data_IF_695878400631
#
_entry.id   IF_695878400631
#
_cell.length_a   1.000
_cell.length_b   1.000
_cell.length_c   1.000
_cell.angle_alpha   90.00
_cell.angle_beta   90.00
_cell.angle_gamma   90.00
#
_symmetry.space_group_name_H-M   'P 1'
#
loop_
_entity.id
_entity.type
_entity.pdbx_description
1 polymer ?
#
# COMPACT_ATOMS: atom_id res chain seq x y z
N UNK A 1 22.32 26.13 56.37
CA UNK A 1 21.17 25.42 56.24
C UNK A 1 20.00 25.72 54.47
N UNK A 2 21.37 26.49 54.36
CA UNK A 2 20.38 26.54 52.77
C UNK A 2 20.50 26.07 52.04
N UNK A 3 21.63 24.96 51.76
CA UNK A 3 22.40 24.41 50.82
C UNK A 3 21.04 23.15 49.97
N UNK A 4 20.53 22.26 50.77
CA UNK A 4 19.51 21.16 50.83
C UNK A 4 18.21 21.51 49.61
N UNK A 5 17.59 23.15 50.14
CA UNK A 5 16.47 23.33 49.26
C UNK A 5 17.10 23.16 47.89
N UNK A 6 18.28 23.78 47.55
CA UNK A 6 18.60 24.49 46.28
C UNK A 6 19.19 22.83 45.41
N UNK A 7 19.44 22.25 46.10
CA UNK A 7 19.62 20.30 45.59
C UNK A 7 18.39 19.61 45.14
N UNK A 8 17.67 19.97 45.78
CA UNK A 8 15.61 19.47 45.72
C UNK A 8 15.62 19.73 44.59
N UNK A 9 15.33 21.46 44.28
CA UNK A 9 15.34 22.00 43.08
C UNK A 9 15.45 21.99 41.70
N UNK A 10 17.30 21.82 41.92
CA UNK A 10 18.16 21.19 41.17
C UNK A 10 17.52 19.69 40.14
N UNK A 11 17.46 18.97 41.43
CA UNK A 11 17.06 16.83 41.32
C UNK A 11 15.38 17.51 40.45
N UNK A 12 14.47 18.71 40.74
CA UNK A 12 13.22 17.97 40.33
C UNK A 12 13.50 18.43 38.58
N UNK A 13 14.17 20.01 38.52
CA UNK A 13 14.16 20.28 37.07
C UNK A 13 15.28 19.44 36.43
N UNK A 14 16.00 18.76 37.08
CA UNK A 14 16.93 17.37 35.68
C UNK A 14 15.51 16.68 35.49
N UNK A 15 14.69 16.21 36.29
CA UNK A 15 14.09 15.16 36.12
C UNK A 15 12.97 15.51 35.35
N UNK A 16 12.56 17.05 35.47
CA UNK A 16 11.24 17.31 34.54
C UNK A 16 12.38 17.31 32.80
N UNK A 17 13.28 17.85 33.11
CA UNK A 17 13.98 17.78 31.33
C UNK A 17 13.87 16.64 31.14
N UNK A 18 14.16 15.34 31.61
CA UNK A 18 14.16 14.52 31.19
C UNK A 18 13.14 13.29 30.86
N UNK A 19 12.28 13.83 31.42
CA UNK A 19 10.81 13.89 31.13
C UNK A 19 10.21 14.23 29.90
N UNK A 20 10.95 15.49 29.50
CA UNK A 20 10.26 15.99 28.47
C UNK A 20 11.29 15.52 27.14
N UNK A 21 12.80 15.00 27.72
CA UNK A 21 13.51 14.65 26.21
C UNK A 21 12.97 12.89 25.84
N UNK A 22 12.42 12.71 26.73
CA UNK A 22 11.55 11.45 26.76
C UNK A 22 10.38 11.31 25.77
N UNK A 23 9.70 12.36 26.33
CA UNK A 23 8.17 12.49 25.38
C UNK A 23 8.75 13.11 24.21
N UNK A 24 9.76 13.79 23.91
CA UNK A 24 10.13 14.18 22.58
C UNK A 24 10.51 13.45 21.52
N UNK A 25 11.83 12.21 22.42
CA UNK A 25 12.11 11.15 21.75
C UNK A 25 11.14 10.36 20.96
N UNK A 26 10.12 9.70 22.00
CA UNK A 26 8.45 9.02 21.72
C UNK A 26 7.98 9.68 20.34
N UNK A 27 7.79 10.77 20.79
CA UNK A 27 6.75 11.74 19.71
C UNK A 27 7.67 11.90 18.09
N UNK A 28 8.86 11.91 18.69
CA UNK A 28 9.85 11.97 16.60
C UNK A 28 10.03 10.55 16.31
N UNK A 29 9.95 9.73 17.26
CA UNK A 29 10.02 8.12 16.51
C UNK A 29 8.57 7.52 15.93
N UNK A 30 7.73 7.97 17.17
CA UNK A 30 6.49 7.35 16.25
C UNK A 30 5.34 8.35 15.10
N UNK A 31 6.36 9.76 14.99
CA UNK A 31 5.55 10.55 14.10
C UNK A 31 6.37 10.23 12.92
N UNK A 32 6.79 9.25 12.34
CA UNK A 32 7.78 9.04 10.95
C UNK A 32 7.42 7.71 10.50
N UNK A 33 5.79 7.61 10.83
CA UNK A 33 5.51 6.61 10.25
C UNK A 33 5.59 7.21 8.63
N UNK A 34 6.65 7.13 7.41
CA UNK A 34 7.48 7.51 6.39
C UNK A 34 6.17 7.33 5.07
N UNK A 35 5.46 8.52 4.61
CA UNK A 35 4.79 8.16 3.67
C UNK A 35 5.20 7.18 2.86
N UNK A 36 5.96 7.04 2.28
CA UNK A 36 6.34 5.30 1.61
C UNK A 36 5.55 4.93 2.09
N UNK A 37 6.06 4.25 3.64
CA UNK A 37 5.48 3.09 4.31
C UNK A 37 3.75 2.88 4.40
N UNK A 38 3.23 4.49 4.51
CA UNK A 38 1.72 3.82 4.14
C UNK A 38 1.00 4.33 2.83
N UNK A 39 1.85 4.37 1.91
CA UNK A 39 1.90 3.78 0.42
C UNK A 39 1.40 2.39 0.20
N UNK A 40 2.56 1.81 0.64
CA UNK A 40 3.43 -0.37 1.25
C UNK A 40 2.20 -0.70 1.91
N UNK A 41 1.36 0.04 2.57
CA UNK A 41 0.95 -0.74 4.04
C UNK A 41 -0.47 -0.62 2.91
N UNK A 42 -1.31 0.45 2.02
CA UNK A 42 -2.58 0.46 1.67
C UNK A 42 -2.41 -0.24 0.05
N UNK A 43 -1.09 -0.35 -0.42
CA UNK A 43 -1.07 -1.41 -1.63
C UNK A 43 -0.82 -3.13 -1.22
N UNK A 44 -0.68 -3.11 0.04
CA UNK A 44 -0.33 -4.70 0.44
C UNK A 44 -2.12 -4.91 0.58
N UNK A 45 -3.10 -4.10 1.10
CA UNK A 45 -4.40 -3.98 1.75
C UNK A 45 -4.85 -4.41 1.09
N UNK A 46 -4.64 -3.70 -0.26
CA UNK A 46 -5.55 -3.64 -1.72
C UNK A 46 -5.38 -4.96 -2.45
N UNK A 47 -3.90 -5.49 -2.90
CA UNK A 47 -4.00 -7.07 -2.94
C UNK A 47 -4.49 -7.95 -2.34
N UNK A 48 -4.18 -7.41 -0.94
CA UNK A 48 -4.42 -8.63 -0.06
C UNK A 48 -6.20 -9.03 -0.38
N UNK A 49 -6.68 -8.31 -0.14
CA UNK A 49 -8.37 -7.87 -0.89
C UNK A 49 -8.67 -8.56 -1.76
N UNK A 50 -7.95 -7.98 -3.21
CA UNK A 50 -8.18 -8.66 -4.13
C UNK A 50 -7.50 -10.27 -4.49
N UNK A 51 -6.59 -10.39 -3.69
CA UNK A 51 -6.38 -11.99 -3.60
C UNK A 51 -7.34 -13.22 -2.54
N UNK A 52 -7.93 -12.20 -1.75
CA UNK A 52 -9.26 -13.06 -0.74
C UNK A 52 -10.39 -12.89 -1.27
N UNK A 53 -11.09 -11.95 -1.68
CA UNK A 53 -12.04 -11.83 -1.92
C UNK A 53 -12.71 -12.77 -3.48
N UNK A 54 -13.51 -13.92 -3.50
CA UNK A 54 -13.58 -14.36 -4.24
C UNK A 54 -13.98 -13.91 -5.88
N UNK A 55 -14.70 -12.84 -5.41
CA UNK A 55 -15.68 -12.08 -6.78
C UNK A 55 -14.09 -11.26 -7.56
N UNK A 56 -13.59 -10.98 -6.63
CA UNK A 56 -11.98 -10.09 -7.50
C UNK A 56 -11.66 -10.86 -8.15
N UNK A 57 -11.12 -12.39 -7.46
CA UNK A 57 -10.28 -13.22 -7.66
C UNK A 57 -10.67 -14.28 -9.19
N UNK A 58 -12.24 -14.19 -9.42
CA UNK A 58 -12.89 -14.73 -10.16
C UNK A 58 -12.71 -14.07 -11.66
N UNK A 59 -12.93 -12.41 -11.54
CA UNK A 59 -12.57 -11.03 -12.24
C UNK A 59 -11.24 -11.22 -13.15
N UNK A 60 -10.30 -11.57 -12.14
CA UNK A 60 -8.72 -11.70 -12.27
C UNK A 60 -8.48 -12.82 -12.97
N UNK A 61 -8.97 -14.11 -12.67
CA UNK A 61 -8.92 -14.92 -13.08
C UNK A 61 -9.54 -15.40 -14.58
N UNK A 62 -10.38 -14.22 -15.05
CA UNK A 62 -11.07 -15.00 -16.51
C UNK A 62 -10.27 -14.16 -17.44
N UNK A 63 -9.35 -12.78 -17.11
CA UNK A 63 -8.88 -12.02 -18.02
C UNK A 63 -8.08 -13.12 -18.76
N UNK A 64 -8.40 -13.30 -19.93
CA UNK A 64 -7.50 -13.93 -21.31
C UNK A 64 -6.58 -12.89 -21.40
N UNK A 65 -4.92 -14.00 -21.42
CA UNK A 65 -3.68 -13.68 -21.37
C UNK A 65 -3.33 -13.29 -22.44
N UNK A 66 -3.92 -14.18 -23.52
CA UNK A 66 -3.56 -14.06 -24.93
C UNK A 66 -3.95 -13.36 -25.85
N UNK A 67 -5.32 -12.51 -25.20
CA UNK A 67 -5.78 -11.40 -25.39
C UNK A 67 -4.77 -9.86 -25.27
N UNK A 68 -3.97 -9.70 -24.29
CA UNK A 68 -3.45 -8.74 -23.77
C UNK A 68 -2.40 -8.28 -24.98
N UNK A 69 -2.26 -6.83 -25.14
CA UNK A 69 -1.34 -6.01 -25.85
C UNK A 69 0.44 -6.50 -24.94
N UNK A 70 1.20 -7.17 -25.63
CA UNK A 70 2.52 -7.84 -25.17
C UNK A 70 3.45 -6.40 -24.44
N UNK A 71 2.92 -5.30 -24.90
CA UNK A 71 3.85 -4.23 -24.38
C UNK A 71 3.79 -3.80 -23.46
N UNK A 72 2.59 -3.99 -23.21
CA UNK A 72 1.69 -2.77 -22.06
C UNK A 72 0.71 -3.63 -21.39
N UNK A 73 0.69 -5.54 -20.82
CA UNK A 73 -0.70 -5.96 -20.21
C UNK A 73 -0.96 -5.59 -19.20
N UNK A 74 -1.52 -3.77 -18.81
CA UNK A 74 -2.92 -2.71 -18.17
C UNK A 74 -3.88 -3.97 -18.52
N UNK A 75 -4.66 -4.49 -17.27
CA UNK A 75 -5.67 -4.74 -16.85
C UNK A 75 -6.97 -4.30 -16.33
N UNK A 76 -6.35 -2.84 -16.39
CA UNK A 76 -7.15 -1.80 -15.94
C UNK A 76 -8.81 -1.37 -16.27
N UNK A 77 -8.85 -1.66 -17.81
CA UNK A 77 -10.23 -1.78 -18.24
C UNK A 77 -10.73 -3.28 -18.37
N UNK A 78 -10.17 -4.25 -17.85
CA UNK A 78 -10.83 -5.54 -17.70
C UNK A 78 -11.24 -5.36 -16.37
N UNK A 79 -10.67 -5.04 -15.28
CA UNK A 79 -10.95 -5.07 -14.18
C UNK A 79 -12.37 -3.92 -13.38
N UNK A 80 -12.96 -3.51 -14.69
CA UNK A 80 -13.82 -2.27 -14.04
C UNK A 80 -15.49 -2.79 -13.98
N UNK A 81 -15.34 -3.84 -15.27
CA UNK A 81 -16.52 -4.93 -15.10
C UNK A 81 -16.15 -6.37 -14.82
N UNK A 82 -15.92 -6.39 -13.54
CA UNK A 82 -16.05 -7.35 -12.83
C UNK A 82 -17.47 -8.20 -13.04
N UNK A 83 -17.68 -9.42 -12.81
CA UNK A 83 -19.18 -9.95 -12.30
C UNK A 83 -19.73 -9.64 -10.92
N UNK A 84 -21.04 -9.76 -10.77
CA UNK A 84 -21.83 -9.25 -10.03
C UNK A 84 -21.91 -7.64 -9.73
N UNK A 85 -21.81 -6.91 -10.52
CA UNK A 85 -21.48 -5.82 -10.88
C UNK A 85 -20.38 -5.22 -9.73
N UNK A 86 -19.59 -5.65 -9.55
CA UNK A 86 -18.31 -4.83 -9.12
C UNK A 86 -17.17 -4.26 -9.79
N UNK A 87 -16.75 -3.41 -9.15
CA UNK A 87 -15.45 -2.87 -10.21
C UNK A 87 -14.11 -2.85 -9.20
N UNK A 88 -13.16 -3.46 -9.46
CA UNK A 88 -12.01 -3.63 -8.75
C UNK A 88 -11.45 -2.43 -8.94
N UNK A 89 -11.42 -2.01 -9.83
CA UNK A 89 -11.26 -0.16 -10.78
C UNK A 89 -11.57 0.63 -9.21
N UNK A 90 -12.77 0.52 -8.96
CA UNK A 90 -13.62 1.75 -7.76
C UNK A 90 -13.12 0.97 -6.58
N UNK A 91 -12.60 -0.18 -6.41
CA UNK A 91 -11.94 -0.20 -4.59
C UNK A 91 -10.85 0.36 -5.08
N UNK A 92 -9.63 0.02 -5.49
CA UNK A 92 -8.31 0.63 -5.97
C UNK A 92 -8.56 2.10 -5.55
N UNK A 93 -9.44 2.67 -6.63
CA UNK A 93 -9.36 4.43 -6.58
C UNK A 93 -9.16 4.60 -4.99
N UNK A 94 -10.99 4.02 -4.97
CA UNK A 94 -11.43 5.07 -2.98
C UNK A 94 -10.00 4.24 -2.18
N UNK A 95 -8.94 3.07 -2.27
CA UNK A 95 -7.86 3.29 -1.40
C UNK A 95 -6.67 4.15 -1.43
N UNK A 96 -6.46 4.15 -2.88
CA UNK A 96 -5.62 4.99 -3.28
C UNK A 96 -5.68 6.63 -3.66
N UNK A 97 -6.90 7.00 -3.61
CA UNK A 97 -7.19 8.06 -3.88
C UNK A 97 -6.82 9.08 -4.14
N UNK A 98 -5.19 9.77 -3.64
CA UNK A 98 -4.27 10.26 -3.60
C UNK A 98 -3.22 10.09 -4.39
N UNK A 99 -3.12 9.12 -5.48
CA UNK A 99 -2.02 8.27 -6.36
C UNK A 99 -3.01 7.65 -7.30
N UNK A 100 -2.06 8.04 -8.47
CA UNK A 100 -1.98 7.41 -9.87
C UNK A 100 -1.79 5.59 -9.63
N UNK A 101 -2.06 4.71 -10.60
CA UNK A 101 -2.02 3.57 -10.56
C UNK A 101 -2.28 2.90 -11.91
N UNK A 102 -1.36 1.76 -12.19
CA UNK A 102 -1.51 0.93 -13.20
C UNK A 102 -1.68 -0.56 -12.47
N UNK A 103 -2.56 -1.50 -12.88
CA UNK A 103 -2.68 -3.08 -12.85
C UNK A 103 -2.32 -3.95 -14.22
N UNK A 104 -1.66 -4.63 -13.79
CA UNK A 104 -1.09 -5.10 -14.51
C UNK A 104 -0.53 -6.54 -14.40
N UNK A 105 -1.06 -7.61 -15.14
CA UNK A 105 -0.23 -9.31 -15.22
C UNK A 105 0.92 -9.32 -16.22
N UNK A 106 1.77 -9.59 -15.27
CA UNK A 106 3.35 -9.34 -15.46
C UNK A 106 3.71 -8.22 -15.61
N UNK A 107 4.92 -7.65 -16.58
CA UNK A 107 5.80 -6.92 -16.50
C UNK A 107 5.38 -5.45 -17.50
N UNK A 108 4.96 -4.33 -16.54
CA UNK A 108 4.08 -3.62 -17.80
C UNK A 108 5.62 -2.38 -17.70
N UNK A 109 5.39 -1.64 -18.86
CA UNK A 109 6.53 -0.70 -19.18
C UNK A 109 5.45 0.70 -18.33
N UNK A 110 5.94 1.08 -17.37
CA UNK A 110 5.64 2.59 -16.53
C UNK A 110 5.84 3.75 -16.95
N UNK A 111 5.84 4.42 -18.10
CA UNK A 111 6.68 5.70 -18.36
C UNK A 111 6.27 6.87 -17.90
N UNK A 112 6.71 7.00 -16.30
CA UNK A 112 6.42 8.30 -15.47
C UNK A 112 7.86 8.82 -15.30
N UNK A 113 7.78 10.26 -14.85
CA UNK A 113 9.79 11.14 -14.54
C UNK A 113 9.38 10.47 -12.76
N UNK A 114 8.65 10.12 -12.18
CA UNK A 114 8.64 9.66 -10.71
C UNK A 114 8.81 8.83 -10.04
N UNK A 115 8.79 8.68 -8.79
CA UNK A 115 9.01 7.32 -8.54
C UNK A 115 7.81 6.59 -8.48
N UNK A 116 7.99 5.22 -8.92
CA UNK A 116 7.17 4.36 -9.02
C UNK A 116 7.49 3.08 -7.38
N UNK A 117 6.25 2.83 -7.08
CA UNK A 117 5.87 1.78 -5.81
C UNK A 117 5.39 0.78 -6.69
N UNK A 118 6.29 -0.30 -6.21
CA UNK A 118 5.71 -1.72 -6.87
C UNK A 118 5.50 -2.66 -6.17
N UNK A 119 4.17 -3.55 -5.83
CA UNK A 119 3.82 -4.27 -5.07
C UNK A 119 3.09 -5.68 -6.04
N UNK A 120 3.30 -7.08 -5.78
CA UNK A 120 2.49 -7.99 -6.89
C UNK A 120 1.92 -9.12 -5.40
N UNK A 121 1.38 -10.05 -5.94
CA UNK A 121 0.30 -10.90 -5.56
C UNK A 121 -0.09 -12.02 -6.69
N UNK A 122 0.39 -13.02 -6.19
CA UNK A 122 -0.20 -14.38 -6.91
C UNK A 122 -1.98 -14.75 -6.90
N UNK A 123 -2.29 -15.01 -7.66
CA UNK A 123 -4.07 -15.39 -7.88
C UNK A 123 -4.10 -16.25 -8.39
N UNK A 124 -4.89 -17.26 -7.99
CA UNK A 124 -5.21 -18.53 -8.42
C UNK A 124 -6.33 -18.34 -8.24
N UNK A 125 -7.11 -18.35 -9.42
CA UNK A 125 -8.47 -19.19 -10.02
C UNK A 125 -9.03 -20.09 -9.01
N UNK A 126 -9.97 -20.29 -8.79
CA UNK A 126 -10.72 -21.47 -7.53
C UNK A 126 -11.40 -22.35 -8.97
N UNK A 127 -11.50 -22.40 -9.79
CA UNK A 127 -12.45 -22.68 -10.59
C UNK A 127 -11.80 -23.32 -12.25
N UNK A 128 -10.50 -23.10 -12.45
CA UNK A 128 -10.11 -23.57 -13.65
C UNK A 128 -8.50 -23.94 -13.52
N UNK A 129 -8.52 -25.25 -13.84
CA UNK A 129 -7.04 -26.14 -13.41
C UNK A 129 -5.81 -25.23 -14.37
N UNK A 130 -6.10 -23.90 -14.15
CA UNK A 130 -5.09 -23.47 -15.03
C UNK A 130 -4.08 -21.94 -14.18
N UNK A 131 -2.75 -22.24 -14.15
CA UNK A 131 -1.73 -21.26 -13.86
C UNK A 131 -2.19 -19.86 -12.99
N UNK A 132 -1.52 -19.82 -11.99
CA UNK A 132 -1.95 -18.73 -10.53
C UNK A 132 -1.44 -17.46 -11.92
N UNK A 133 -2.02 -16.51 -11.43
CA UNK A 133 -1.71 -15.21 -12.09
C UNK A 133 -0.94 -14.34 -11.13
N UNK A 134 -0.26 -13.88 -11.84
CA UNK A 134 0.94 -12.65 -11.08
C UNK A 134 0.63 -11.69 -11.25
N UNK A 135 -0.37 -10.50 -10.22
CA UNK A 135 -0.46 -9.40 -10.45
C UNK A 135 0.47 -8.27 -10.00
N UNK A 136 0.85 -7.19 -10.85
CA UNK A 136 1.42 -6.03 -10.31
C UNK A 136 0.55 -4.89 -10.46
N UNK A 137 0.43 -4.17 -8.95
CA UNK A 137 0.09 -2.95 -8.85
C UNK A 137 1.37 -1.80 -9.14
N UNK A 138 1.23 -1.22 -10.01
CA UNK A 138 2.31 0.23 -9.99
C UNK A 138 1.51 1.27 -9.66
N UNK A 139 2.06 1.91 -8.58
CA UNK A 139 1.40 3.15 -7.86
C UNK A 139 2.83 4.38 -7.64
N UNK A 140 2.04 5.72 -7.90
CA UNK A 140 3.14 7.06 -8.11
C UNK A 140 1.99 7.83 -8.08
N UNK A 141 2.84 9.11 -7.49
CA UNK A 141 2.05 10.42 -7.05
C UNK A 141 1.79 11.27 -7.90
N UNK A 142 0.74 11.95 -8.31
CA UNK A 142 0.14 12.88 -8.95
C UNK A 142 0.98 13.78 -9.21
#
# INVERSE_FOLDING_TARGET
>A
MVKKGYLLTLEAIIAVVILFLFIYSIMFVGGRINENEKVKERMDFVLKEISLNNVYRECVGNIDFDSLDSRNPSIKENLKNCPDDVSVVDFIDENLESYSYDICIEFCEINVDKNVYVSSVFISAVLTKEIGKEIYLYVWEE
#
